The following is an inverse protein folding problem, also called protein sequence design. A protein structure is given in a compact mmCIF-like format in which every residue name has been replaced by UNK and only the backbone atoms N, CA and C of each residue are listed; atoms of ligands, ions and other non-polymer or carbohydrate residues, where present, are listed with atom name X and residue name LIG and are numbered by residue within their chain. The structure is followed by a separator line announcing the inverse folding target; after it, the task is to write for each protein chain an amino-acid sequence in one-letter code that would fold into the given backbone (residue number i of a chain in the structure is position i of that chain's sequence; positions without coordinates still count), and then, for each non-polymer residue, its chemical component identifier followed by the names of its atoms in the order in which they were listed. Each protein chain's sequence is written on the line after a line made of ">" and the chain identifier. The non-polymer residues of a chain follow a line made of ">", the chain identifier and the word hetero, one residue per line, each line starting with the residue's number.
data_IF_837561788354
#
_entry.id   IF_837561788354
#
_cell.length_a   1.000
_cell.length_b   1.000
_cell.length_c   1.000
_cell.angle_alpha   90.00
_cell.angle_beta   90.00
_cell.angle_gamma   90.00
#
_symmetry.space_group_name_H-M   'P 1'
#
loop_
_entity.id
_entity.type
_entity.pdbx_description
1 polymer ?
#
# COMPACT_ATOMS: atom_id res chain seq x y z
N UNK A 1 -18.26 -3.60 -50.45
CA UNK A 1 -18.86 -2.47 -49.17
C UNK A 1 -19.37 -2.87 -48.32
N UNK A 2 -20.26 -4.03 -48.12
CA UNK A 2 -20.80 -4.49 -47.24
C UNK A 2 -20.05 -5.59 -46.09
N UNK A 3 -19.57 -6.39 -46.35
CA UNK A 3 -18.53 -7.06 -45.56
C UNK A 3 -17.46 -6.40 -45.40
N UNK A 4 -16.80 -5.58 -45.92
CA UNK A 4 -16.24 -4.69 -44.60
C UNK A 4 -16.64 -4.32 -43.64
N UNK A 5 -18.21 -2.78 -43.79
CA UNK A 5 -18.85 -2.34 -43.03
C UNK A 5 -19.07 -3.45 -41.20
N UNK A 6 -19.46 -3.96 -41.99
CA UNK A 6 -19.64 -6.03 -40.65
C UNK A 6 -17.61 -5.84 -40.21
N UNK A 7 -17.10 -6.03 -40.50
CA UNK A 7 -16.00 -6.50 -39.79
C UNK A 7 -15.30 -4.78 -39.11
N UNK A 8 -15.85 -3.68 -39.39
CA UNK A 8 -15.43 -2.08 -38.53
C UNK A 8 -16.45 -2.31 -37.79
N UNK A 9 -17.63 -3.05 -37.66
CA UNK A 9 -18.29 -2.66 -36.69
C UNK A 9 -18.37 -3.76 -35.66
N UNK A 10 -17.40 -5.38 -36.10
CA UNK A 10 -16.83 -6.63 -35.14
C UNK A 10 -15.97 -6.21 -34.09
N UNK A 11 -15.15 -4.88 -35.09
CA UNK A 11 -13.82 -4.40 -34.72
C UNK A 11 -13.95 -3.68 -33.52
N UNK A 12 -15.10 -2.10 -33.43
CA UNK A 12 -15.21 -1.62 -32.70
C UNK A 12 -16.51 -1.86 -31.67
N UNK A 13 -16.85 -3.09 -31.57
CA UNK A 13 -17.35 -3.49 -30.56
C UNK A 13 -16.33 -4.37 -29.71
N UNK A 14 -15.56 -5.36 -30.25
CA UNK A 14 -14.41 -5.98 -29.95
C UNK A 14 -13.66 -4.82 -28.69
N UNK A 15 -12.98 -3.42 -29.23
CA UNK A 15 -12.49 -2.43 -28.44
C UNK A 15 -13.08 -2.02 -27.41
N UNK A 16 -14.68 -1.68 -27.64
CA UNK A 16 -15.40 -0.99 -26.30
C UNK A 16 -15.12 -2.42 -25.36
N UNK A 17 -15.57 -3.64 -25.31
CA UNK A 17 -15.75 -4.35 -24.64
C UNK A 17 -14.40 -4.57 -24.00
N UNK A 18 -13.11 -4.63 -24.64
CA UNK A 18 -11.80 -4.42 -24.11
C UNK A 18 -11.25 -3.04 -23.19
N UNK A 19 -11.65 -2.09 -23.78
CA UNK A 19 -12.03 -0.72 -22.94
C UNK A 19 -12.26 -0.84 -21.61
N UNK A 20 -13.86 -1.36 -21.61
CA UNK A 20 -14.87 -1.57 -20.53
C UNK A 20 -14.02 -3.06 -19.71
N UNK A 21 -13.26 -3.57 -20.54
CA UNK A 21 -13.22 -4.79 -19.37
C UNK A 21 -11.40 -4.28 -18.59
N UNK A 22 -10.43 -3.77 -19.54
CA UNK A 22 -9.46 -2.36 -18.56
C UNK A 22 -10.02 -1.68 -17.72
N UNK A 23 -10.69 -0.74 -18.42
CA UNK A 23 -11.52 0.30 -16.77
C UNK A 23 -12.15 -0.83 -15.79
N UNK A 24 -12.96 -1.82 -15.75
CA UNK A 24 -13.07 -2.63 -14.75
C UNK A 24 -12.10 -3.29 -14.14
N UNK A 25 -10.66 -3.15 -15.02
CA UNK A 25 -9.38 -4.21 -14.18
C UNK A 25 -8.54 -2.93 -13.53
N UNK A 26 -9.08 -1.56 -13.78
CA UNK A 26 -7.71 -0.63 -13.15
C UNK A 26 -8.97 -0.15 -12.23
N UNK A 27 -10.13 0.08 -12.38
CA UNK A 27 -11.19 -0.21 -10.82
C UNK A 27 -11.10 -0.67 -10.03
N UNK A 28 -10.66 -2.14 -10.31
CA UNK A 28 -10.38 -3.25 -9.45
C UNK A 28 -9.42 -3.30 -8.35
N UNK A 29 -8.27 -2.99 -9.44
CA UNK A 29 -6.51 -2.48 -9.02
C UNK A 29 -7.18 -1.29 -8.09
N UNK A 30 -7.56 -0.38 -8.25
CA UNK A 30 -7.73 1.46 -7.53
C UNK A 30 -8.86 0.84 -6.48
N UNK A 31 -9.36 -0.09 -6.31
CA UNK A 31 -10.00 -0.41 -5.02
C UNK A 31 -9.39 -0.98 -4.04
N UNK A 32 -8.71 -2.08 -4.17
CA UNK A 32 -7.73 -2.88 -3.58
C UNK A 32 -6.88 -2.35 -2.27
N UNK A 33 -6.44 -1.20 -2.47
CA UNK A 33 -5.42 -0.40 -1.74
C UNK A 33 -6.24 0.67 -0.77
N UNK A 34 -7.75 0.82 -0.74
CA UNK A 34 -8.74 1.92 -0.15
C UNK A 34 -8.91 1.14 1.31
N UNK A 35 -8.96 2.31 2.62
CA UNK A 35 -9.08 2.34 3.64
C UNK A 35 -10.40 2.93 3.78
N UNK A 36 -11.37 2.52 4.81
CA UNK A 36 -12.36 3.40 5.26
C UNK A 36 -11.86 3.62 6.89
N UNK A 37 -11.83 4.91 6.67
CA UNK A 37 -11.45 4.94 8.53
C UNK A 37 -12.49 6.28 9.35
N UNK A 38 -12.79 6.12 10.50
CA UNK A 38 -13.41 6.75 11.05
C UNK A 38 -12.91 7.69 12.08
N UNK A 39 -13.20 8.85 11.77
CA UNK A 39 -12.14 9.99 13.00
C UNK A 39 -12.75 9.73 14.31
N UNK A 40 -11.85 9.90 15.05
CA UNK A 40 -11.61 10.09 16.76
C UNK A 40 -11.18 11.18 17.67
N UNK A 41 -11.90 11.49 18.55
CA UNK A 41 -11.50 12.35 19.76
C UNK A 41 -11.39 11.35 20.64
N UNK A 42 -11.05 10.13 21.25
CA UNK A 42 -10.79 9.45 21.73
C UNK A 42 -9.59 9.91 22.32
N UNK A 43 -9.06 10.54 24.09
CA UNK A 43 -7.86 11.28 24.20
C UNK A 43 -7.26 10.05 25.38
N UNK A 44 -7.93 9.36 26.08
CA UNK A 44 -8.13 8.18 27.31
C UNK A 44 -7.57 7.26 27.00
N UNK A 45 -6.63 6.48 27.56
CA UNK A 45 -6.22 4.97 27.52
C UNK A 45 -6.90 3.90 27.40
N UNK A 46 -7.85 3.87 28.26
CA UNK A 46 -9.10 2.99 28.52
C UNK A 46 -9.97 2.78 27.31
N UNK A 47 -10.26 4.35 26.83
CA UNK A 47 -11.34 4.64 25.26
C UNK A 47 -10.44 3.81 24.12
N UNK A 48 -8.62 3.82 24.25
CA UNK A 48 -8.04 3.10 22.67
C UNK A 48 -7.96 1.83 23.08
N UNK A 49 -8.49 1.37 24.84
CA UNK A 49 -8.01 -0.31 24.23
C UNK A 49 -9.88 -0.51 24.07
N UNK A 50 -10.87 0.15 24.38
CA UNK A 50 -12.22 -0.35 24.25
C UNK A 50 -11.86 -0.75 22.54
N UNK A 51 -11.55 0.46 21.69
CA UNK A 51 -11.53 0.34 20.11
C UNK A 51 -10.66 -0.78 20.08
N UNK A 52 -9.58 -1.25 20.38
CA UNK A 52 -8.71 -2.40 19.92
C UNK A 52 -10.09 -3.84 20.18
N UNK A 53 -10.71 -3.84 21.01
CA UNK A 53 -11.40 -4.89 22.00
C UNK A 53 -12.72 -4.91 20.68
N UNK A 54 -12.96 -4.25 20.35
CA UNK A 54 -13.98 -3.80 18.94
C UNK A 54 -13.69 -4.43 17.70
N UNK A 55 -12.27 -4.15 17.59
CA UNK A 55 -11.84 -5.50 16.36
C UNK A 55 -11.46 -3.93 15.39
N UNK A 56 -11.37 -2.88 16.04
CA UNK A 56 -10.54 -1.42 15.23
C UNK A 56 -9.20 -1.64 15.81
N UNK A 57 -8.67 -0.62 14.69
CA UNK A 57 -6.93 -0.36 15.63
C UNK A 57 -6.56 1.58 15.35
N UNK A 58 -6.13 1.99 16.29
CA UNK A 58 -6.20 3.37 16.25
C UNK A 58 -5.26 3.61 15.36
N UNK A 59 -4.70 4.88 14.53
CA UNK A 59 -3.78 5.22 13.72
C UNK A 59 -4.35 6.87 13.75
N UNK A 60 -3.02 7.07 13.14
CA UNK A 60 -2.91 8.53 13.02
C UNK A 60 -2.43 9.12 11.50
N UNK A 61 -2.63 10.25 10.80
CA UNK A 61 -2.51 10.64 9.82
C UNK A 61 -1.84 11.72 10.13
N UNK A 62 -0.16 11.52 9.68
CA UNK A 62 0.60 13.49 10.09
C UNK A 62 1.02 13.82 8.68
N UNK A 63 1.47 14.66 8.47
CA UNK A 63 2.20 15.28 6.94
C UNK A 63 1.50 16.57 6.79
N UNK A 64 2.18 17.36 6.10
CA UNK A 64 1.41 18.97 5.85
C UNK A 64 0.79 19.89 6.84
N UNK A 65 0.10 21.03 6.16
CA UNK A 65 -0.23 21.94 6.82
C UNK A 65 -1.72 22.10 7.84
N UNK A 66 -2.29 21.04 7.58
CA UNK A 66 -3.66 20.52 7.56
C UNK A 66 -3.64 19.69 9.11
N UNK A 67 -4.69 19.99 9.88
CA UNK A 67 -4.47 19.08 11.08
C UNK A 67 -4.09 17.84 10.90
N UNK A 68 -3.96 17.15 11.85
CA UNK A 68 -3.54 15.37 11.91
C UNK A 68 -4.41 14.76 12.81
N UNK A 69 -5.70 14.05 11.74
CA UNK A 69 -6.65 13.26 11.51
C UNK A 69 -6.20 12.01 12.71
N UNK A 70 -6.70 11.80 13.82
CA UNK A 70 -6.83 10.58 14.37
C UNK A 70 -7.46 10.00 14.13
N UNK A 71 -7.71 8.38 13.47
CA UNK A 71 -8.99 7.79 12.89
C UNK A 71 -8.65 6.37 13.49
N UNK A 72 -9.69 5.67 13.54
CA UNK A 72 -9.60 4.48 13.25
C UNK A 72 -9.87 3.60 12.53
N UNK A 73 -9.51 2.44 12.24
CA UNK A 73 -9.58 1.20 11.10
C UNK A 73 -9.97 0.25 11.35
N UNK A 74 -10.48 -0.75 10.68
CA UNK A 74 -10.86 -2.42 10.91
C UNK A 74 -9.84 -2.95 10.87
N UNK A 75 -9.47 -3.81 12.02
CA UNK A 75 -8.31 -4.44 12.37
C UNK A 75 -8.58 -5.63 11.06
N UNK A 76 -9.41 -6.17 10.61
CA UNK A 76 -9.21 -7.21 9.38
C UNK A 76 -9.07 -6.72 8.30
N UNK A 77 -9.23 -5.16 7.41
CA UNK A 77 -8.98 -5.19 6.56
C UNK A 77 -7.68 -4.76 6.03
N UNK A 78 -7.34 -3.49 7.49
CA UNK A 78 -5.90 -3.54 7.70
C UNK A 78 -5.20 -4.51 7.63
N UNK A 79 -5.26 -5.64 8.42
CA UNK A 79 -3.97 -6.92 7.86
C UNK A 79 -4.43 -7.67 6.95
N UNK A 80 -5.14 -7.75 6.29
CA UNK A 80 -5.22 -8.21 4.78
C UNK A 80 -4.05 -7.33 4.17
N UNK A 81 -4.14 -5.79 4.15
CA UNK A 81 -3.24 -5.55 3.42
C UNK A 81 -1.69 -5.04 3.89
N UNK A 82 -1.51 -5.35 5.13
CA UNK A 82 -0.08 -5.54 6.05
C UNK A 82 0.56 -7.00 5.49
N UNK A 83 -0.03 -8.01 4.86
CA UNK A 83 0.27 -9.33 4.77
C UNK A 83 0.69 -9.04 2.97
N UNK A 84 -0.05 -7.90 2.43
CA UNK A 84 1.29 -8.15 1.02
C UNK A 84 2.45 -7.60 1.06
N UNK A 85 3.27 -8.16 0.65
CA UNK A 85 4.77 -7.71 0.97
C UNK A 85 5.02 -6.10 0.46
N UNK A 86 4.68 -5.26 0.14
CA UNK A 86 5.00 -3.83 -0.19
C UNK A 86 4.32 -2.75 0.54
N UNK A 87 3.51 -3.27 1.81
CA UNK A 87 2.56 -2.74 2.24
C UNK A 87 3.27 -1.00 3.11
N UNK A 88 4.62 -1.29 3.24
CA UNK A 88 5.31 0.08 3.49
C UNK A 88 5.51 0.93 2.03
N UNK A 89 5.60 0.57 1.03
CA UNK A 89 6.22 1.55 0.02
C UNK A 89 4.95 1.60 -1.07
N UNK A 90 3.52 0.66 -0.76
CA UNK A 90 2.09 1.28 -1.54
C UNK A 90 1.78 2.43 -1.05
N UNK A 91 1.26 2.91 -1.79
CA UNK A 91 -0.10 4.85 -1.39
C UNK A 91 -1.06 4.03 -1.40
N UNK A 92 -1.89 4.30 -0.40
CA UNK A 92 -3.27 4.18 -0.19
C UNK A 92 -4.02 4.97 0.12
N UNK A 93 -5.47 4.91 -0.33
CA UNK A 93 -6.15 5.91 -0.17
C UNK A 93 -7.36 5.69 1.20
N UNK A 94 -7.37 6.60 1.91
CA UNK A 94 -7.93 6.61 3.10
C UNK A 94 -9.54 7.42 2.89
N UNK A 95 -10.56 6.86 3.42
CA UNK A 95 -11.77 7.34 3.17
C UNK A 95 -11.98 8.21 4.74
N UNK A 96 -11.46 9.47 4.91
CA UNK A 96 -11.98 9.43 6.06
C UNK A 96 -13.27 10.99 5.96
N UNK A 97 -14.44 10.49 6.93
CA UNK A 97 -15.67 11.48 6.47
C UNK A 97 -16.09 11.58 5.14
N UNK A 98 -15.73 10.87 4.23
CA UNK A 98 -15.84 11.28 2.66
C UNK A 98 -15.26 11.78 1.72
N UNK A 99 -13.85 12.30 2.88
CA UNK A 99 -12.37 12.88 2.46
C UNK A 99 -11.45 11.60 1.51
N UNK A 100 -11.24 11.50 0.41
CA UNK A 100 -10.24 11.17 0.09
C UNK A 100 -8.57 11.07 0.57
N UNK A 101 -8.08 10.72 1.41
CA UNK A 101 -6.35 11.28 1.47
C UNK A 101 -5.82 10.26 1.02
N UNK A 102 -4.57 10.55 0.44
CA UNK A 102 -3.68 9.62 0.00
C UNK A 102 -2.78 9.34 0.85
N UNK A 103 -2.22 8.58 1.41
CA UNK A 103 -1.11 8.20 2.55
C UNK A 103 -0.30 7.17 2.04
N UNK A 104 0.63 7.85 2.59
CA UNK A 104 1.81 6.14 2.97
C UNK A 104 1.80 5.56 4.35
N UNK A 105 1.96 4.43 4.93
CA UNK A 105 2.24 3.89 5.81
C UNK A 105 3.49 3.77 6.35
N UNK A 106 3.87 4.37 7.60
CA UNK A 106 5.00 4.66 8.12
C UNK A 106 5.90 3.74 8.66
N UNK A 107 5.01 3.19 9.88
CA UNK A 107 4.80 2.61 10.90
C UNK A 107 3.89 1.81 11.67
N UNK A 108 4.23 0.54 11.36
CA UNK A 108 3.00 -0.86 11.83
C UNK A 108 3.56 -1.39 13.42
N UNK A 109 2.74 -0.76 14.44
CA UNK A 109 3.29 -1.41 15.72
C UNK A 109 2.64 -2.65 16.11
N UNK A 110 3.38 -3.83 16.24
CA UNK A 110 2.34 -4.81 16.83
C UNK A 110 2.19 -5.26 17.77
N UNK A 111 1.09 -6.06 18.45
CA UNK A 111 1.02 -6.79 19.93
C UNK A 111 2.62 -8.32 19.77
N UNK A 112 3.28 -8.18 21.05
CA UNK A 112 4.47 -8.90 20.91
C UNK A 112 3.91 -10.65 20.77
N UNK A 113 3.18 -10.70 21.55
CA UNK A 113 1.95 -12.07 21.61
C UNK A 113 1.77 -12.82 20.72
N UNK A 114 0.20 -12.06 19.66
CA UNK A 114 -0.54 -12.31 19.27
C UNK A 114 -0.74 -11.89 17.61
N UNK A 115 1.03 -10.83 17.12
CA UNK A 115 1.40 -10.51 15.82
C UNK A 115 0.14 -9.37 15.41
N UNK A 116 -0.68 -9.15 16.76
CA UNK A 116 -2.12 -7.92 15.74
C UNK A 116 -1.48 -6.90 15.48
N UNK A 117 -1.54 -5.83 14.60
CA UNK A 117 -1.77 -4.42 14.72
C UNK A 117 -2.33 -3.82 15.78
N UNK A 118 -1.06 -2.60 16.22
CA UNK A 118 -1.82 -2.12 17.54
C UNK A 118 -1.81 -1.28 17.12
N UNK A 119 -1.44 -0.24 16.04
CA UNK A 119 -1.07 1.32 16.21
C UNK A 119 -0.25 1.12 14.69
N UNK A 120 -0.70 2.36 14.02
CA UNK A 120 -0.61 2.54 12.33
C UNK A 120 0.04 4.13 12.39
N UNK A 121 0.73 4.25 11.71
CA UNK A 121 0.88 5.69 11.37
C UNK A 121 0.82 5.92 9.67
N UNK A 122 0.15 6.71 9.74
CA UNK A 122 0.39 7.20 7.95
C UNK A 122 1.13 8.80 8.13
N UNK A 123 2.14 8.68 6.82
CA UNK A 123 1.78 9.83 6.38
C UNK A 123 1.29 10.54 5.43
N UNK A 124 0.79 11.50 5.36
CA UNK A 124 0.01 11.99 4.15
C UNK A 124 0.95 12.57 2.57
N UNK A 125 0.74 12.37 1.64
CA UNK A 125 1.43 12.35 0.59
C UNK A 125 0.68 13.72 0.09
N UNK A 126 2.27 14.57 -0.30
CA UNK A 126 1.66 15.90 -0.97
C UNK A 126 3.02 16.32 -2.29
N UNK A 127 2.19 16.13 -2.93
CA UNK A 127 2.89 16.64 -4.59
C UNK A 127 4.24 17.51 -4.37
N UNK A 128 4.92 17.22 -4.83
CA UNK A 128 6.73 17.71 -4.60
C UNK A 128 7.47 17.61 -3.64
N UNK A 129 7.21 16.70 -2.45
CA UNK A 129 7.75 16.89 -1.73
C UNK A 129 8.34 15.65 -1.69
N UNK A 130 9.43 15.32 -1.43
CA UNK A 130 10.93 14.05 -1.32
C UNK A 130 10.26 13.64 0.30
N UNK A 131 10.33 12.06 -0.19
CA UNK A 131 9.49 11.11 1.02
C UNK A 131 11.08 10.20 1.19
N UNK A 132 11.20 9.67 2.65
CA UNK A 132 12.61 8.58 2.80
C UNK A 132 11.11 7.58 2.79
N UNK A 133 11.58 6.02 2.10
CA UNK A 133 10.89 5.51 2.52
C UNK A 133 11.85 3.98 2.33
N UNK A 134 10.97 2.79 2.87
CA UNK A 134 12.18 1.25 3.04
C UNK A 134 11.15 0.96 2.21
N UNK A 135 11.96 0.15 1.05
CA UNK A 135 11.94 -0.54 -0.29
C UNK A 135 12.35 -1.65 0.37
N UNK A 136 11.19 -2.61 0.01
CA UNK A 136 12.36 -4.03 -0.52
C UNK A 136 13.02 -4.40 -1.55
N UNK A 137 14.01 -5.33 -0.97
CA UNK A 137 14.69 -5.67 -2.51
C UNK A 137 14.62 -7.21 -2.20
N UNK A 138 14.67 -7.12 -3.70
CA UNK A 138 14.50 -8.38 -4.57
C UNK A 138 15.68 -9.05 -4.82
N UNK A 139 16.48 -9.65 -4.51
CA UNK A 139 17.96 -10.86 -5.40
C UNK A 139 17.79 -11.63 -5.82
N UNK A 140 18.25 -11.07 -7.12
CA UNK A 140 18.12 -12.10 -8.77
C UNK A 140 19.49 -13.21 -8.94
N UNK A 141 19.10 -13.75 -9.89
CA UNK A 141 20.42 -14.41 -10.28
C UNK A 141 21.59 -15.10 -9.17
N UNK A 142 20.94 -15.30 -8.42
CA UNK A 142 22.27 -15.54 -6.99
C UNK A 142 22.88 -17.21 -7.32
N UNK A 143 21.83 -18.00 -8.26
CA UNK A 143 22.72 -19.06 -8.98
C UNK A 143 23.63 -18.79 -10.07
N UNK A 144 24.04 -17.98 -10.30
CA UNK A 144 25.08 -17.08 -11.21
C UNK A 144 26.38 -17.23 -10.55
N UNK A 145 26.23 -16.47 -9.17
CA UNK A 145 27.36 -16.54 -7.86
C UNK A 145 28.19 -17.35 -8.17
N UNK A 146 29.05 -17.68 -8.32
CA UNK A 146 30.79 -18.55 -8.40
C UNK A 146 30.95 -18.67 -6.65
N UNK A 147 30.43 -17.79 -5.96
CA UNK A 147 30.66 -18.42 -4.21
C UNK A 147 29.84 -19.60 -4.54
N UNK A 148 28.31 -19.09 -4.82
CA UNK A 148 27.46 -20.37 -4.11
C UNK A 148 27.79 -21.90 -5.27
N UNK A 149 28.38 -21.66 -6.62
CA UNK A 149 28.46 -22.82 -7.08
C UNK A 149 29.78 -23.69 -6.26
N UNK A 150 30.16 -23.21 -5.86
CA UNK A 150 31.54 -23.49 -4.94
C UNK A 150 30.93 -24.18 -3.21
N UNK A 151 29.80 -24.13 -3.00
CA UNK A 151 29.04 -24.34 -1.77
C UNK A 151 28.70 -23.45 -0.93
N UNK A 152 29.11 -22.02 -1.08
CA UNK A 152 28.63 -20.92 -0.20
C UNK A 152 27.14 -21.02 0.04
N UNK A 153 27.28 -19.95 1.08
CA UNK A 153 25.74 -19.43 1.54
C UNK A 153 25.89 -18.07 1.41
N UNK A 154 24.47 -17.69 0.42
CA UNK A 154 24.20 -16.38 0.40
C UNK A 154 23.53 -15.84 1.81
N UNK A 155 24.32 -14.66 2.37
CA UNK A 155 24.14 -13.95 3.84
C UNK A 155 23.33 -12.71 3.55
N UNK A 156 22.28 -12.45 3.47
CA UNK A 156 20.97 -11.36 3.14
C UNK A 156 20.98 -10.48 4.61
N UNK A 157 21.81 -9.50 4.69
CA UNK A 157 22.12 -8.39 6.11
C UNK A 157 20.75 -8.42 5.95
N UNK A 158 20.45 -7.14 4.64
CA UNK A 158 19.28 -6.11 4.59
C UNK A 158 18.15 -6.62 3.61
N UNK A 159 16.96 -6.91 3.92
CA UNK A 159 15.49 -6.99 2.97
C UNK A 159 15.57 -5.94 2.19
N UNK A 160 15.74 -4.66 3.23
CA UNK A 160 14.51 -3.35 2.88
C UNK A 160 15.87 -2.21 2.64
N UNK A 161 15.68 -1.42 1.88
CA UNK A 161 16.78 0.11 1.91
C UNK A 161 16.06 0.82 2.16
N UNK A 162 16.16 2.16 2.91
CA UNK A 162 16.07 3.32 2.68
C UNK A 162 16.09 3.95 1.77
N UNK A 163 15.07 4.56 0.77
CA UNK A 163 15.26 5.31 -0.35
C UNK A 163 14.54 6.99 0.24
N UNK A 164 15.16 7.79 -0.61
CA UNK A 164 14.42 9.19 -0.59
C UNK A 164 13.97 9.25 -2.06
N UNK A 165 12.62 9.29 -2.33
CA UNK A 165 12.19 9.51 -3.73
C UNK A 165 11.47 10.67 -3.28
N UNK A 166 10.81 11.40 -4.69
CA UNK A 166 9.71 12.40 -4.80
C UNK A 166 8.52 11.52 -4.70
N UNK A 167 7.38 12.14 -3.61
CA UNK A 167 6.08 11.37 -4.20
C UNK A 167 4.98 10.97 -5.39
N UNK A 168 5.46 10.96 -6.34
CA UNK A 168 5.23 11.05 -7.67
C UNK A 168 5.62 9.26 -8.30
N UNK A 169 6.96 9.09 -7.85
CA UNK A 169 8.13 7.79 -8.17
C UNK A 169 8.16 7.07 -7.38
N UNK A 170 7.36 6.56 -6.44
CA UNK A 170 7.58 5.66 -5.18
C UNK A 170 7.87 3.91 -6.04
N UNK A 171 8.99 3.44 -6.10
CA UNK A 171 9.47 1.99 -6.25
C UNK A 171 8.69 1.42 -5.48
N UNK A 172 8.35 0.10 -6.39
CA UNK A 172 7.36 -1.00 -5.38
C UNK A 172 8.75 -1.53 -4.90
N UNK A 173 9.85 -1.95 -5.53
CA UNK A 173 10.82 -2.72 -5.10
C UNK A 173 12.21 -2.55 -5.87
N UNK A 174 13.11 -3.09 -5.51
CA UNK A 174 14.50 -2.99 -6.16
C UNK A 174 15.12 -4.29 -6.21
N UNK A 175 15.50 -4.51 -7.95
CA UNK A 175 15.72 -6.13 -7.90
C UNK A 175 17.80 -5.54 -8.16
N UNK A 176 18.56 -6.37 -7.19
CA UNK A 176 19.65 -6.40 -7.29
C UNK A 176 20.22 -7.87 -8.01
N UNK A 177 21.24 -7.63 -9.28
CA UNK A 177 22.28 -8.55 -9.48
C UNK A 177 22.64 -9.55 -8.76
#
# INVERSE_FOLDING_TARGET
>A
RLKEFQIQLQFRFYLNNYLDYLSKWVKNLCFMNSLEANIRDNKTKGELNAIRNSGEVPAIVYGGKDENPKVSISKKKLKYLIEKENFLSNIITLNVGGKNLNVLPREVKYHILSDDPTHVDFLRILPGVKIKIEVPVNFINHEKSPGLKRGGVLNIVRRKVELKCPSEKIPENITFL
#
